data_IF_366214991293
#
_entry.id   IF_366214991293
#
_cell.length_a   1.000
_cell.length_b   1.000
_cell.length_c   1.000
_cell.angle_alpha   90.00
_cell.angle_beta   90.00
_cell.angle_gamma   90.00
#
_symmetry.space_group_name_H-M   'P 1'
#
loop_
_entity.id
_entity.type
_entity.pdbx_description
1 polymer ?
#
# COMPACT_ATOMS: atom_id res chain seq x y z
N UNK A 1 56.38 27.00 79.15
CA UNK A 1 55.74 27.01 77.75
C UNK A 1 54.24 26.92 77.74
N UNK A 2 53.25 27.65 78.11
CA UNK A 2 52.29 27.46 78.68
C UNK A 2 51.43 28.09 77.38
N UNK A 3 50.27 27.20 76.89
CA UNK A 3 49.31 27.59 75.27
C UNK A 3 48.30 28.73 76.30
N UNK A 4 48.54 29.92 75.26
CA UNK A 4 47.28 30.99 75.61
C UNK A 4 46.39 30.28 74.98
N UNK A 5 45.20 30.11 75.81
CA UNK A 5 43.72 30.01 75.50
C UNK A 5 43.12 31.34 75.15
N UNK A 6 42.71 31.91 74.28
CA UNK A 6 41.59 31.92 73.54
C UNK A 6 40.41 32.41 74.41
N UNK A 7 40.23 34.47 74.46
CA UNK A 7 39.39 34.65 75.06
C UNK A 7 38.15 34.56 74.74
N UNK A 8 37.27 33.81 73.70
CA UNK A 8 35.85 33.68 72.82
C UNK A 8 35.38 33.16 73.48
N UNK A 9 35.47 32.54 74.78
CA UNK A 9 34.40 31.85 75.49
C UNK A 9 33.46 32.92 76.62
N UNK A 10 33.88 34.20 76.75
CA UNK A 10 33.37 35.53 77.59
C UNK A 10 32.40 36.25 77.53
N UNK A 11 31.97 36.30 76.14
CA UNK A 11 30.79 36.74 75.37
C UNK A 11 28.45 35.78 75.69
N UNK A 12 29.10 34.95 76.81
CA UNK A 12 27.55 34.19 77.05
C UNK A 12 27.12 35.84 78.07
N UNK A 13 25.98 36.94 77.35
CA UNK A 13 25.58 37.26 78.40
C UNK A 13 24.67 36.93 79.35
N UNK A 14 24.44 37.51 80.75
CA UNK A 14 23.97 36.87 81.73
C UNK A 14 22.80 37.32 81.85
N UNK A 15 22.01 37.77 80.68
CA UNK A 15 20.47 38.49 80.47
C UNK A 15 19.27 37.12 79.94
N UNK A 16 20.42 35.99 79.39
CA UNK A 16 19.90 34.54 79.23
C UNK A 16 18.78 34.06 80.66
N UNK A 17 17.78 34.58 80.81
CA UNK A 17 17.15 34.62 81.94
C UNK A 17 16.40 32.47 81.40
N UNK A 18 15.40 31.83 81.99
CA UNK A 18 15.07 30.81 81.46
C UNK A 18 14.55 30.88 80.34
N UNK A 19 13.89 31.94 80.02
CA UNK A 19 13.20 32.30 78.81
C UNK A 19 13.63 32.32 77.41
N UNK A 20 15.47 32.64 77.20
CA UNK A 20 16.08 32.74 76.33
C UNK A 20 16.44 31.24 76.00
N UNK A 21 16.68 30.28 76.73
CA UNK A 21 16.49 29.13 76.27
C UNK A 21 15.23 28.25 75.61
N UNK A 22 14.45 28.61 76.29
CA UNK A 22 13.20 28.51 75.22
C UNK A 22 13.20 28.91 73.91
N UNK A 23 13.56 30.30 73.46
CA UNK A 23 13.51 30.99 72.19
C UNK A 23 14.78 30.24 71.35
N UNK A 24 15.99 29.79 71.57
CA UNK A 24 16.63 29.15 71.02
C UNK A 24 16.59 27.42 70.68
N UNK A 25 15.70 27.31 71.88
CA UNK A 25 15.06 26.06 71.20
C UNK A 25 13.99 25.82 70.54
N UNK A 26 12.82 26.88 69.99
CA UNK A 26 12.36 27.17 69.11
C UNK A 26 12.95 27.02 67.85
N UNK A 27 14.33 28.26 67.80
CA UNK A 27 15.21 28.65 66.53
C UNK A 27 15.57 27.38 66.26
N UNK A 28 16.14 26.68 66.77
CA UNK A 28 16.62 25.41 66.27
C UNK A 28 15.90 24.38 65.42
N UNK A 29 14.42 24.48 66.45
CA UNK A 29 13.54 23.47 66.10
C UNK A 29 12.80 24.04 64.34
N UNK A 30 12.90 25.14 64.10
CA UNK A 30 12.48 25.96 63.47
C UNK A 30 13.77 25.65 62.24
N UNK A 31 14.51 26.16 62.30
CA UNK A 31 15.84 25.76 61.45
C UNK A 31 16.01 24.47 60.55
N UNK A 32 15.93 23.25 61.91
CA UNK A 32 15.64 21.79 61.81
C UNK A 32 14.59 21.29 60.56
N UNK A 33 13.57 22.15 60.88
CA UNK A 33 11.85 21.81 60.25
C UNK A 33 12.03 22.50 58.80
N UNK A 34 13.08 23.55 58.82
CA UNK A 34 12.74 24.35 57.73
C UNK A 34 13.77 23.82 56.40
N UNK A 35 15.08 23.00 57.06
CA UNK A 35 16.06 21.97 56.74
C UNK A 35 15.40 20.98 55.84
N UNK A 36 14.60 19.98 57.02
CA UNK A 36 13.94 18.80 56.34
C UNK A 36 13.16 19.09 55.28
N UNK A 37 12.10 20.34 55.23
CA UNK A 37 11.21 20.88 54.12
C UNK A 37 11.90 21.17 53.26
N UNK A 38 13.34 21.63 52.76
CA UNK A 38 14.07 22.00 52.07
C UNK A 38 14.98 20.32 51.58
N UNK A 39 14.90 19.56 52.26
CA UNK A 39 15.79 18.39 51.50
C UNK A 39 14.62 17.91 51.00
N UNK A 40 13.32 17.36 51.38
CA UNK A 40 12.04 17.24 51.18
C UNK A 40 11.83 17.04 49.50
N UNK A 41 11.76 18.66 49.29
CA UNK A 41 11.69 19.70 48.06
C UNK A 41 12.52 19.03 47.12
N UNK A 42 13.93 18.80 47.23
CA UNK A 42 14.87 18.29 46.43
C UNK A 42 15.13 16.62 46.59
N UNK A 43 14.45 16.35 47.22
CA UNK A 43 14.52 14.83 46.66
C UNK A 43 12.92 14.61 46.13
N UNK A 44 11.74 15.17 46.16
CA UNK A 44 10.58 15.22 45.40
C UNK A 44 10.93 16.03 43.78
N UNK A 45 11.84 16.97 43.54
CA UNK A 45 12.45 17.37 42.57
C UNK A 45 13.16 16.74 41.60
N UNK A 46 13.77 15.94 42.09
CA UNK A 46 14.60 14.78 41.95
C UNK A 46 14.10 13.37 41.45
N UNK A 47 12.76 13.19 42.10
CA UNK A 47 11.72 12.09 41.55
C UNK A 47 11.35 12.32 40.24
N UNK A 48 11.27 13.53 39.28
CA UNK A 48 10.77 14.27 38.39
C UNK A 48 11.48 13.84 36.94
N UNK A 49 12.76 13.47 36.95
CA UNK A 49 13.42 13.23 36.02
C UNK A 49 13.70 11.44 35.68
N UNK A 50 13.41 10.69 37.14
CA UNK A 50 13.52 9.55 36.86
C UNK A 50 12.19 8.85 35.84
N UNK A 51 11.13 9.44 36.06
CA UNK A 51 9.85 9.61 35.29
C UNK A 51 9.95 9.84 33.62
N UNK A 52 10.76 10.90 33.74
CA UNK A 52 11.16 11.36 32.39
C UNK A 52 12.40 10.15 31.78
N UNK A 53 13.42 9.69 32.72
CA UNK A 53 14.13 8.72 31.88
C UNK A 53 13.59 7.50 31.41
N UNK A 54 12.77 6.27 32.53
CA UNK A 54 11.96 5.66 32.44
C UNK A 54 11.14 5.68 31.54
N UNK A 55 9.98 6.66 31.04
CA UNK A 55 9.65 6.88 29.52
C UNK A 55 10.62 7.27 28.27
N UNK A 56 11.85 7.53 28.37
CA UNK A 56 12.57 7.86 27.43
C UNK A 56 13.11 5.97 26.94
N UNK A 57 13.64 5.49 28.41
CA UNK A 57 14.17 3.74 28.19
C UNK A 57 13.05 3.27 27.55
N UNK A 58 11.86 2.95 28.05
CA UNK A 58 10.59 2.49 27.17
C UNK A 58 10.44 3.26 25.75
N UNK A 59 10.73 3.93 25.52
CA UNK A 59 10.84 4.64 23.69
C UNK A 59 11.97 4.07 22.92
N UNK A 60 12.80 4.21 23.54
CA UNK A 60 13.97 3.83 23.13
C UNK A 60 13.77 2.02 23.22
N UNK A 61 13.24 0.85 23.69
CA UNK A 61 13.17 -0.21 24.00
C UNK A 61 11.91 -0.83 22.95
N UNK A 62 10.96 0.60 22.59
CA UNK A 62 9.85 0.68 21.24
C UNK A 62 11.08 0.34 20.21
N UNK A 63 11.35 1.42 19.90
CA UNK A 63 12.58 1.59 18.72
C UNK A 63 13.03 0.43 18.27
N UNK A 64 13.99 -0.02 19.40
CA UNK A 64 14.44 -1.31 18.89
C UNK A 64 14.12 -2.45 18.68
N UNK A 65 12.32 -2.58 18.95
CA UNK A 65 11.58 -3.78 18.85
C UNK A 65 11.08 -3.51 17.30
N UNK A 66 10.53 -2.14 17.23
CA UNK A 66 10.95 -1.71 15.93
C UNK A 66 11.46 -2.14 14.50
N UNK A 67 12.86 -1.74 14.67
CA UNK A 67 13.76 -2.32 13.81
C UNK A 67 13.76 -3.39 13.69
N UNK A 68 14.17 -4.19 14.64
CA UNK A 68 13.94 -5.47 14.34
C UNK A 68 12.68 -6.20 13.71
N UNK A 69 11.62 -5.66 13.97
CA UNK A 69 10.47 -5.85 12.78
C UNK A 69 10.69 -6.05 11.67
N UNK A 70 11.10 -4.62 11.36
CA UNK A 70 11.18 -4.05 10.12
C UNK A 70 12.40 -4.69 9.29
N UNK A 71 13.50 -5.42 9.91
CA UNK A 71 14.52 -6.05 9.08
C UNK A 71 14.42 -7.49 8.89
N UNK A 72 13.55 -8.15 9.90
CA UNK A 72 12.42 -9.42 9.44
C UNK A 72 11.74 -9.62 8.60
N UNK A 73 11.20 -7.98 8.28
CA UNK A 73 9.71 -8.21 7.44
C UNK A 73 11.00 -8.00 6.18
N UNK A 74 11.80 -7.08 5.85
CA UNK A 74 12.64 -6.36 4.81
C UNK A 74 13.72 -8.17 4.19
N UNK A 75 13.47 -8.90 5.16
CA UNK A 75 14.66 -10.42 4.68
C UNK A 75 13.62 -11.05 4.41
N UNK A 76 12.31 -11.37 4.97
CA UNK A 76 11.04 -12.04 4.63
C UNK A 76 10.45 -11.26 2.93
N UNK A 77 10.15 -10.29 2.58
CA UNK A 77 9.62 -10.21 1.57
C UNK A 77 10.96 -9.59 0.04
N UNK A 78 12.16 -9.45 0.63
CA UNK A 78 13.38 -9.81 -0.14
C UNK A 78 13.38 -11.21 -0.75
N UNK A 79 13.11 -12.31 -0.12
CA UNK A 79 13.50 -13.67 -0.09
C UNK A 79 11.54 -14.06 -1.07
N UNK A 80 10.54 -13.38 -0.66
CA UNK A 80 9.10 -13.74 -1.07
C UNK A 80 9.32 -12.89 -2.77
N UNK A 81 9.92 -11.26 -2.65
CA UNK A 81 9.54 -11.13 -4.10
C UNK A 81 10.88 -11.57 -5.23
N UNK A 82 11.87 -12.61 -4.32
CA UNK A 82 12.79 -13.34 -5.68
C UNK A 82 12.21 -14.85 -6.04
N UNK A 83 11.39 -15.33 -4.99
CA UNK A 83 10.30 -16.37 -5.09
C UNK A 83 9.28 -16.31 -6.54
N UNK A 84 9.06 -14.94 -5.81
CA UNK A 84 7.92 -14.39 -7.12
C UNK A 84 7.97 -14.27 -8.28
N UNK A 85 9.66 -13.80 -8.21
CA UNK A 85 10.15 -13.05 -9.79
C UNK A 85 10.91 -14.46 -10.69
N UNK A 86 10.65 -15.88 -9.86
CA UNK A 86 11.38 -16.80 -10.37
C UNK A 86 10.24 -17.50 -10.50
N UNK A 87 9.07 -17.61 -10.14
CA UNK A 87 7.44 -18.37 -10.75
C UNK A 87 6.96 -17.44 -12.30
N UNK A 88 7.13 -16.02 -12.27
CA UNK A 88 6.78 -15.50 -13.44
C UNK A 88 7.92 -16.22 -14.50
N UNK A 89 8.71 -15.20 -13.79
CA UNK A 89 9.49 -15.93 -15.45
C UNK A 89 9.78 -17.38 -15.64
N UNK A 90 9.16 -18.44 -14.69
CA UNK A 90 9.00 -19.62 -15.51
C UNK A 90 7.59 -19.59 -16.11
N UNK A 91 6.90 -19.17 -15.95
CA UNK A 91 5.74 -19.17 -16.26
C UNK A 91 5.83 -18.31 -17.55
N UNK A 92 6.28 -17.38 -17.75
CA UNK A 92 6.65 -16.56 -18.87
C UNK A 92 7.23 -17.65 -19.42
N UNK A 93 8.25 -18.44 -19.51
CA UNK A 93 8.73 -19.30 -19.97
C UNK A 93 8.24 -20.41 -20.75
N UNK A 94 7.06 -21.10 -19.93
CA UNK A 94 6.07 -22.16 -20.39
C UNK A 94 4.87 -21.32 -21.29
N UNK A 95 4.63 -19.95 -21.16
CA UNK A 95 3.81 -19.82 -22.03
C UNK A 95 4.93 -19.00 -23.45
N UNK A 96 5.86 -18.80 -24.00
CA UNK A 96 6.67 -18.87 -24.70
C UNK A 96 6.62 -20.39 -25.66
N UNK A 97 7.00 -21.32 -24.18
CA UNK A 97 6.90 -22.88 -25.29
C UNK A 97 5.83 -23.10 -25.52
N UNK A 98 4.62 -22.86 -25.09
CA UNK A 98 3.27 -22.95 -25.75
C UNK A 98 3.17 -22.48 -26.73
N UNK A 99 3.50 -21.04 -26.70
CA UNK A 99 3.24 -20.05 -27.63
C UNK A 99 3.93 -21.12 -29.60
N UNK A 100 4.68 -21.25 -29.08
CA UNK A 100 6.27 -22.26 -30.18
C UNK A 100 5.40 -23.19 -30.65
N UNK A 101 5.22 -23.62 -29.69
CA UNK A 101 4.42 -25.19 -29.65
C UNK A 101 3.08 -24.68 -30.82
N UNK A 102 2.14 -24.16 -30.51
CA UNK A 102 1.28 -23.42 -31.43
C UNK A 102 1.29 -23.30 -32.76
N UNK A 103 2.29 -22.42 -32.38
CA UNK A 103 2.70 -22.10 -34.18
C UNK A 103 2.99 -23.14 -34.98
N UNK A 104 4.06 -24.58 -34.69
CA UNK A 104 4.63 -25.46 -35.47
C UNK A 104 3.20 -26.25 -35.53
N UNK A 105 2.08 -25.89 -34.63
CA UNK A 105 1.33 -26.85 -34.86
C UNK A 105 -0.10 -26.65 -36.22
N UNK A 106 0.20 -24.72 -36.17
CA UNK A 106 -0.62 -24.28 -37.10
C UNK A 106 0.39 -24.47 -38.81
N UNK A 107 1.56 -23.79 -38.77
CA UNK A 107 2.53 -24.73 -40.07
C UNK A 107 1.74 -26.22 -40.52
N UNK A 108 2.05 -27.06 -39.63
CA UNK A 108 1.94 -28.19 -40.06
C UNK A 108 0.34 -28.83 -40.64
N UNK A 109 -0.14 -27.96 -39.79
CA UNK A 109 -1.67 -28.16 -40.47
C UNK A 109 -2.08 -27.63 -41.61
N UNK A 110 -1.23 -26.30 -42.00
CA UNK A 110 -1.47 -25.85 -43.24
C UNK A 110 -0.92 -26.50 -44.19
N UNK A 111 0.31 -27.61 -44.10
CA UNK A 111 0.77 -28.02 -45.08
C UNK A 111 0.05 -28.88 -45.38
N UNK A 112 -0.72 -29.98 -43.86
CA UNK A 112 -2.31 -30.64 -44.77
C UNK A 112 -2.96 -30.53 -45.52
N UNK A 113 -3.41 -29.43 -45.21
CA UNK A 113 -4.79 -28.38 -45.70
C UNK A 113 -4.45 -28.12 -47.16
N UNK A 114 -3.12 -27.92 -47.73
CA UNK A 114 -3.12 -27.66 -49.03
C UNK A 114 -3.62 -28.25 -50.24
N UNK A 115 -5.06 -29.06 -49.76
CA UNK A 115 -5.50 -29.50 -51.16
C UNK A 115 -6.35 -28.05 -51.66
N UNK A 116 -6.41 -28.21 -53.02
CA UNK A 116 -7.12 -27.28 -53.28
C UNK A 116 -8.96 -27.28 -53.87
N UNK A 117 -8.88 -26.41 -53.53
CA UNK A 117 -10.73 -25.28 -53.60
C UNK A 117 -11.40 -26.25 -52.43
N UNK A 118 -12.00 -25.21 -51.66
CA UNK A 118 -13.55 -25.46 -50.89
C UNK A 118 -13.87 -24.32 -49.78
N UNK A 119 -13.43 -23.57 -49.30
CA UNK A 119 -13.70 -23.13 -48.16
C UNK A 119 -13.26 -21.40 -47.85
N UNK A 120 -14.58 -20.55 -48.94
CA UNK A 120 -15.06 -19.32 -48.65
C UNK A 120 -15.67 -18.25 -48.38
N UNK A 121 -16.99 -18.96 -47.83
CA UNK A 121 -18.27 -18.62 -47.38
C UNK A 121 -18.22 -18.40 -46.31
N UNK A 122 -17.92 -19.76 -45.02
CA UNK A 122 -17.34 -19.95 -43.64
C UNK A 122 -16.48 -18.43 -42.82
N UNK A 123 -15.50 -18.39 -43.74
CA UNK A 123 -14.09 -17.44 -43.54
C UNK A 123 -14.96 -15.99 -43.08
N UNK A 124 -15.61 -15.67 -43.90
CA UNK A 124 -16.23 -14.30 -44.03
C UNK A 124 -16.81 -13.74 -42.94
N UNK A 125 -17.38 -14.65 -42.09
CA UNK A 125 -18.63 -14.29 -40.91
C UNK A 125 -17.49 -14.21 -39.70
N UNK A 126 -16.58 -15.51 -39.51
CA UNK A 126 -16.05 -15.14 -38.49
C UNK A 126 -14.05 -14.45 -38.98
N UNK A 127 -14.13 -13.82 -39.50
CA UNK A 127 -13.27 -12.94 -40.42
C UNK A 127 -13.79 -11.59 -39.98
N UNK A 128 -15.14 -11.31 -39.64
CA UNK A 128 -16.08 -10.02 -39.77
C UNK A 128 -15.78 -9.99 -38.09
N UNK A 129 -16.38 -10.80 -37.61
CA UNK A 129 -16.39 -11.03 -35.97
C UNK A 129 -14.84 -10.62 -35.13
N UNK A 130 -13.85 -10.92 -36.13
CA UNK A 130 -12.19 -10.92 -35.89
C UNK A 130 -12.01 -9.05 -36.21
N UNK A 131 -12.64 -9.04 -36.91
CA UNK A 131 -12.44 -7.57 -37.44
C UNK A 131 -12.38 -6.55 -36.03
N UNK A 132 -13.69 -6.77 -36.06
CA UNK A 132 -15.01 -6.03 -34.85
C UNK A 132 -14.02 -5.83 -33.92
N UNK A 133 -13.43 -7.05 -33.22
CA UNK A 133 -13.02 -7.64 -31.86
C UNK A 133 -11.44 -6.54 -31.60
N UNK A 134 -10.59 -6.81 -32.96
CA UNK A 134 -9.50 -6.36 -33.48
C UNK A 134 -9.52 -4.33 -33.20
N UNK A 135 -10.67 -4.29 -33.68
CA UNK A 135 -11.17 -2.90 -33.54
C UNK A 135 -11.56 -1.94 -32.20
N UNK A 136 -12.11 -2.50 -31.97
CA UNK A 136 -12.51 -2.46 -30.46
C UNK A 136 -11.67 -2.60 -29.69
N UNK A 137 -10.59 -3.48 -29.74
CA UNK A 137 -9.48 -3.32 -29.13
C UNK A 137 -8.59 -2.53 -29.25
N UNK A 138 -7.93 -2.11 -30.46
CA UNK A 138 -7.80 -0.94 -31.09
C UNK A 138 -7.98 0.43 -30.59
N UNK A 139 -9.17 1.10 -29.96
CA UNK A 139 -9.91 1.78 -29.29
C UNK A 139 -9.89 1.70 -27.72
N UNK A 140 -9.23 0.90 -27.22
CA UNK A 140 -8.84 0.69 -25.94
C UNK A 140 -9.91 0.11 -24.90
N UNK A 141 -10.91 -0.84 -25.76
CA UNK A 141 -12.06 -1.75 -25.01
C UNK A 141 -11.56 -2.71 -24.95
N UNK A 142 -12.26 -3.86 -23.76
CA UNK A 142 -12.00 -4.72 -23.29
C UNK A 142 -13.09 -5.42 -23.17
N UNK A 143 -13.36 -7.24 -22.67
CA UNK A 143 -14.31 -7.91 -22.43
C UNK A 143 -15.67 -7.98 -23.82
N UNK A 144 -15.14 -7.86 -24.93
CA UNK A 144 -15.94 -7.55 -25.75
C UNK A 144 -17.03 -8.80 -26.44
N UNK A 145 -18.45 -8.38 -25.94
CA UNK A 145 -19.54 -9.65 -26.63
C UNK A 145 -20.56 -8.88 -27.78
N UNK A 146 -20.54 -9.81 -28.90
CA UNK A 146 -21.17 -9.75 -29.93
C UNK A 146 -22.46 -10.13 -29.73
N UNK A 147 -23.50 -9.27 -29.43
CA UNK A 147 -25.18 -9.63 -29.25
C UNK A 147 -26.01 -9.91 -30.44
N UNK A 148 -25.29 -9.83 -31.92
CA UNK A 148 -25.64 -9.88 -32.56
C UNK A 148 -25.35 -11.44 -33.41
N UNK A 149 -26.78 -12.15 -33.90
CA UNK A 149 -26.72 -13.59 -33.69
C UNK A 149 -25.59 -13.50 -35.46
N UNK A 150 -25.13 -15.54 -35.27
CA UNK A 150 -23.99 -15.44 -36.21
C UNK A 150 -24.62 -15.27 -37.69
N UNK A 151 -26.16 -16.15 -38.07
CA UNK A 151 -26.81 -15.97 -39.23
C UNK A 151 -26.99 -14.46 -39.73
N UNK A 152 -27.20 -13.46 -39.01
CA UNK A 152 -26.92 -11.77 -39.48
C UNK A 152 -25.67 -11.03 -39.92
N UNK A 153 -24.97 -11.82 -38.70
CA UNK A 153 -23.40 -11.43 -39.04
C UNK A 153 -23.32 -12.11 -40.59
N UNK A 154 -23.25 -13.18 -41.22
CA UNK A 154 -22.70 -13.78 -42.07
C UNK A 154 -23.64 -13.01 -43.19
N UNK A 155 -24.89 -12.01 -43.16
CA UNK A 155 -25.48 -11.77 -44.28
C UNK A 155 -24.67 -10.06 -44.05
N UNK A 156 -24.32 -9.46 -42.91
CA UNK A 156 -23.42 -8.08 -43.01
C UNK A 156 -22.36 -8.27 -44.03
N UNK A 157 -21.71 -9.70 -43.71
CA UNK A 157 -20.55 -9.51 -44.57
C UNK A 157 -20.64 -9.22 -46.31
N UNK A 158 -21.65 -9.34 -46.80
CA UNK A 158 -22.01 -9.11 -47.75
C UNK A 158 -22.77 -8.07 -48.41
N UNK A 159 -23.99 -7.38 -47.12
CA UNK A 159 -24.66 -6.09 -47.63
C UNK A 159 -24.39 -5.45 -45.78
N UNK A 160 -24.59 -3.79 -46.17
CA UNK A 160 -24.54 -3.35 -45.15
C UNK A 160 -25.18 -3.06 -43.73
N UNK A 161 -25.07 -3.40 -42.34
CA UNK A 161 -25.96 -3.48 -41.55
C UNK A 161 -25.13 -2.90 -40.21
N UNK A 162 -25.80 -3.26 -39.30
CA UNK A 162 -25.33 -2.67 -37.85
C UNK A 162 -25.19 -4.19 -36.93
N UNK A 163 -24.10 -4.28 -36.84
CA UNK A 163 -23.47 -5.07 -35.34
C UNK A 163 -23.87 -4.37 -34.18
N UNK A 164 -24.77 -4.89 -33.43
CA UNK A 164 -24.57 -5.05 -31.59
C UNK A 164 -24.14 -5.48 -30.98
N UNK A 165 -23.20 -4.88 -30.04
CA UNK A 165 -22.20 -5.27 -29.40
C UNK A 165 -21.90 -4.56 -28.05
N UNK A 166 -21.59 -5.38 -27.28
CA UNK A 166 -21.13 -5.10 -25.89
C UNK A 166 -19.42 -5.39 -25.23
N UNK A 167 -19.12 -3.89 -24.57
CA UNK A 167 -17.94 -3.82 -24.41
C UNK A 167 -17.42 -2.81 -23.14
N UNK A 168 -16.10 -3.81 -22.78
CA UNK A 168 -15.95 -2.80 -21.46
C UNK A 168 -14.99 -1.72 -21.71
N UNK A 169 -14.33 -0.40 -20.96
CA UNK A 169 -13.77 0.24 -20.81
C UNK A 169 -13.15 0.92 -19.98
N UNK A 170 -11.88 0.95 -19.51
CA UNK A 170 -11.65 1.58 -17.93
C UNK A 170 -13.12 0.76 -16.71
N UNK A 171 -13.36 -0.54 -16.99
CA UNK A 171 -14.54 -0.65 -15.89
C UNK A 171 -15.64 -0.64 -16.17
N UNK A 172 -16.34 0.59 -17.15
CA UNK A 172 -17.41 0.61 -17.54
C UNK A 172 -17.78 -0.04 -18.54
N UNK A 173 -18.96 -0.43 -18.36
CA UNK A 173 -19.92 -1.18 -19.49
C UNK A 173 -19.87 -0.65 -20.32
N UNK A 174 -20.25 -0.58 -21.81
CA UNK A 174 -20.41 0.42 -23.03
C UNK A 174 -21.29 -0.18 -23.95
N UNK A 175 -22.22 -0.30 -24.58
CA UNK A 175 -23.30 -0.50 -24.98
C UNK A 175 -23.50 -0.16 -26.81
N UNK A 176 -23.82 -0.67 -27.61
CA UNK A 176 -23.96 0.17 -28.85
C UNK A 176 -24.02 -0.76 -30.14
N UNK A 177 -23.17 -0.14 -31.36
CA UNK A 177 -23.39 -0.59 -32.37
C UNK A 177 -22.54 -0.35 -33.55
N UNK A 178 -22.10 -1.34 -34.42
CA UNK A 178 -20.71 -1.06 -35.53
C UNK A 178 -21.73 -0.64 -36.67
N UNK A 179 -21.57 0.34 -37.54
CA UNK A 179 -22.09 0.45 -38.99
C UNK A 179 -20.85 -0.09 -39.27
N UNK A 180 -21.38 -1.47 -40.81
CA UNK A 180 -20.79 -2.10 -41.61
C UNK A 180 -21.12 -1.54 -42.60
N UNK A 181 -19.97 -1.42 -43.67
CA UNK A 181 -20.15 -0.96 -45.07
C UNK A 181 -19.49 -1.99 -45.98
N UNK A 182 -19.76 -2.17 -46.93
CA UNK A 182 -18.38 -3.44 -48.03
C UNK A 182 -18.01 -4.11 -47.09
N UNK A 183 -18.40 -5.12 -45.84
CA UNK A 183 -17.81 -5.77 -45.38
C UNK A 183 -16.59 -5.33 -44.15
N UNK A 184 -16.73 -3.72 -44.26
CA UNK A 184 -15.85 -3.30 -43.33
C UNK A 184 -16.46 -2.39 -42.20
N UNK A 185 -16.10 -1.98 -41.08
CA UNK A 185 -16.64 -1.07 -40.16
C UNK A 185 -16.31 0.20 -40.56
N UNK A 186 -17.79 1.20 -40.85
CA UNK A 186 -17.35 2.48 -41.20
C UNK A 186 -17.49 3.31 -39.92
N UNK A 187 -18.74 2.76 -39.07
CA UNK A 187 -18.48 3.78 -37.72
C UNK A 187 -18.87 2.79 -36.21
N UNK A 188 -18.65 3.30 -35.46
CA UNK A 188 -18.30 2.87 -34.12
C UNK A 188 -19.51 3.90 -33.07
N UNK A 189 -20.45 3.55 -32.53
CA UNK A 189 -21.71 4.18 -31.89
C UNK A 189 -21.33 3.37 -30.28
N UNK A 190 -20.65 3.34 -29.45
CA UNK A 190 -21.26 2.87 -28.11
C UNK A 190 -21.31 4.08 -27.08
N UNK A 191 -22.13 3.71 -26.88
CA UNK A 191 -22.42 4.66 -25.17
C UNK A 191 -22.62 3.89 -23.66
N UNK A 192 -21.56 4.76 -23.01
CA UNK A 192 -21.71 3.78 -21.97
C UNK A 192 -23.29 3.78 -21.49
N UNK A 193 -23.52 2.64 -20.65
CA UNK A 193 -24.64 1.92 -19.38
C UNK A 193 -25.00 2.81 -18.78
N UNK A 194 -24.04 3.38 -18.04
CA UNK A 194 -24.53 4.27 -16.79
C UNK A 194 -25.01 5.55 -16.78
N UNK A 195 -25.62 5.65 -17.60
CA UNK A 195 -26.51 7.14 -18.18
C UNK A 195 -27.90 6.83 -17.80
N UNK A 196 -28.51 6.57 -16.97
CA UNK A 196 -29.83 6.42 -16.74
C UNK A 196 -30.39 6.26 -15.23
N UNK A 197 -29.60 6.71 -14.09
CA UNK A 197 -29.26 6.56 -13.04
C UNK A 197 -29.24 8.72 -12.36
N UNK A 198 -30.80 9.06 -12.41
CA UNK A 198 -30.38 10.39 -11.66
C UNK A 198 -29.93 10.47 -10.34
#
# INVERSE_FOLDING_TARGET
>A
MDPAVPPLLLLVSPWMGSDGLEYLGLGILLVSLAILLVLYSLASRLRRPDELLERLQHLERIEATLDRIAEQHAELDLRRLEHTLLDIRAALRQADERSAALADSIEQSRDASAGPDGLSAAGSAAGLADRVTNRLIALGFEQIEILTPLEELEAFALVDGEVIVEARRAGALHKGRLAIRDGGIADVHLRASYGVFP
#
